data_IF_308186479268
#
_entry.id   IF_308186479268
#
_cell.length_a   1.000
_cell.length_b   1.000
_cell.length_c   1.000
_cell.angle_alpha   90.00
_cell.angle_beta   90.00
_cell.angle_gamma   90.00
#
_symmetry.space_group_name_H-M   'P 1'
#
loop_
_entity.id
_entity.type
_entity.pdbx_description
1 polymer ?
#
# COMPACT_ATOMS: atom_id res chain seq x y z
N UNK A 1 26.70 16.48 -17.87
CA UNK A 1 27.04 16.62 -16.53
C UNK A 1 27.49 15.25 -15.52
N UNK A 2 28.40 14.90 -15.12
CA UNK A 2 28.68 13.74 -14.32
C UNK A 2 28.73 13.46 -12.98
N UNK A 3 27.71 13.04 -12.02
CA UNK A 3 27.37 13.07 -10.95
C UNK A 3 28.54 11.84 -9.79
N UNK A 4 28.79 12.33 -8.86
CA UNK A 4 29.32 11.43 -7.77
C UNK A 4 28.18 10.97 -6.81
N UNK A 5 28.37 9.68 -6.61
CA UNK A 5 28.15 8.56 -5.91
C UNK A 5 28.54 8.02 -4.69
N UNK A 6 28.04 8.73 -3.47
CA UNK A 6 29.30 7.91 -2.26
C UNK A 6 28.24 6.74 -1.96
N UNK A 7 28.82 5.37 -2.08
CA UNK A 7 27.76 4.34 -1.52
C UNK A 7 28.58 3.64 -0.77
N UNK A 8 28.02 3.44 0.88
CA UNK A 8 28.53 2.87 1.71
C UNK A 8 28.21 1.52 1.56
N UNK A 9 29.03 0.01 1.43
CA UNK A 9 28.71 -0.67 1.29
C UNK A 9 28.48 -1.78 2.50
N UNK A 10 27.30 -2.91 2.61
CA UNK A 10 27.07 -3.37 4.19
C UNK A 10 28.59 -3.89 4.92
N UNK A 11 29.72 -3.99 4.22
CA UNK A 11 30.96 -4.36 4.59
C UNK A 11 31.82 -2.83 5.44
N UNK A 12 30.95 -1.93 5.62
CA UNK A 12 31.58 -0.38 5.92
C UNK A 12 32.40 0.25 4.87
N UNK A 13 32.95 -0.03 3.88
CA UNK A 13 33.43 0.78 2.72
C UNK A 13 32.56 1.63 2.07
N UNK A 14 33.18 2.35 2.05
CA UNK A 14 32.71 3.46 1.28
C UNK A 14 33.46 3.53 -0.39
N UNK A 15 32.51 3.63 -1.68
CA UNK A 15 33.20 3.78 -2.79
C UNK A 15 32.72 4.72 -3.26
N UNK A 16 33.55 5.99 -4.25
CA UNK A 16 32.58 6.53 -5.14
C UNK A 16 32.27 6.05 -6.16
N UNK A 17 30.99 6.76 -6.65
CA UNK A 17 31.05 6.07 -8.15
C UNK A 17 30.39 7.29 -9.33
N UNK A 18 31.42 7.53 -10.40
CA UNK A 18 31.10 8.71 -11.25
C UNK A 18 29.46 8.25 -12.06
N UNK A 19 28.45 8.74 -12.11
CA UNK A 19 27.84 8.15 -12.92
C UNK A 19 27.32 9.43 -14.36
N UNK A 20 26.97 9.28 -15.25
CA UNK A 20 26.76 10.41 -15.98
C UNK A 20 25.55 9.59 -16.71
N UNK A 21 24.03 11.04 -16.22
CA UNK A 21 23.02 10.22 -16.85
C UNK A 21 22.79 9.85 -18.41
N UNK A 22 22.10 9.14 -18.43
CA UNK A 22 21.42 8.82 -20.42
C UNK A 22 20.48 9.31 -20.51
N UNK A 23 20.32 10.28 -21.48
CA UNK A 23 18.76 10.60 -21.99
C UNK A 23 18.13 9.60 -22.33
N UNK A 24 16.91 9.35 -22.18
CA UNK A 24 15.80 8.23 -22.31
C UNK A 24 14.53 9.19 -22.81
N UNK A 25 14.51 8.58 -24.42
CA UNK A 25 13.09 9.16 -24.63
C UNK A 25 11.93 8.31 -24.59
N UNK A 26 10.57 8.61 -23.80
CA UNK A 26 9.66 7.87 -23.58
C UNK A 26 8.77 8.01 -24.49
N UNK A 27 7.45 7.09 -24.73
CA UNK A 27 6.97 6.78 -25.68
C UNK A 27 6.17 8.11 -26.02
N UNK A 28 5.84 9.05 -25.32
CA UNK A 28 5.52 10.54 -25.13
C UNK A 28 6.29 11.56 -26.15
N UNK A 29 7.12 11.29 -26.45
CA UNK A 29 8.44 11.97 -26.96
C UNK A 29 9.01 12.66 -26.10
N UNK A 30 8.52 12.98 -24.64
CA UNK A 30 9.42 13.68 -23.87
C UNK A 30 10.73 12.80 -23.55
N UNK A 31 11.86 13.86 -22.81
CA UNK A 31 13.21 13.56 -23.03
C UNK A 31 13.85 13.24 -21.45
N UNK A 32 13.85 12.08 -20.34
CA UNK A 32 14.01 12.04 -19.33
C UNK A 32 15.28 11.56 -19.36
N UNK A 33 16.42 12.47 -18.03
CA UNK A 33 17.73 12.14 -17.89
C UNK A 33 17.05 10.72 -16.71
N UNK A 34 17.81 9.63 -17.22
CA UNK A 34 17.35 8.63 -15.99
C UNK A 34 19.76 7.68 -15.69
N UNK A 35 19.62 7.72 -14.59
CA UNK A 35 20.90 7.90 -13.87
C UNK A 35 21.06 6.15 -14.21
N UNK A 36 20.38 4.94 -14.61
CA UNK A 36 20.64 4.00 -14.86
C UNK A 36 20.92 2.67 -13.52
N UNK A 37 20.87 3.65 -12.57
CA UNK A 37 21.16 3.15 -11.21
C UNK A 37 20.26 1.77 -10.71
N UNK A 38 20.51 0.61 -11.07
CA UNK A 38 19.83 -0.63 -11.06
C UNK A 38 19.89 -1.37 -9.50
N UNK A 39 19.40 -1.37 -8.45
CA UNK A 39 19.33 -1.91 -7.38
C UNK A 39 19.43 -3.83 -7.83
N UNK A 40 21.02 -4.03 -7.89
CA UNK A 40 21.33 -5.87 -8.05
C UNK A 40 20.57 -6.15 -6.86
N UNK A 41 19.34 -7.39 -6.87
CA UNK A 41 18.74 -8.09 -6.01
C UNK A 41 19.48 -8.87 -5.94
N UNK A 42 20.55 -9.39 -5.04
CA UNK A 42 21.16 -10.72 -4.55
C UNK A 42 19.59 -12.05 -4.24
N UNK A 43 19.57 -12.51 -5.52
CA UNK A 43 17.77 -13.94 -5.13
C UNK A 43 19.02 -14.93 -4.85
N UNK A 44 18.66 -14.79 -3.09
CA UNK A 44 18.63 -15.96 -2.30
C UNK A 44 18.11 -16.76 -2.62
N UNK A 45 18.43 -17.91 -3.29
CA UNK A 45 17.69 -19.14 -3.47
C UNK A 45 17.83 -20.10 -2.65
N UNK A 46 16.47 -20.95 -2.01
CA UNK A 46 16.36 -21.65 -1.28
C UNK A 46 14.84 -21.16 -0.68
N UNK A 47 14.32 -22.19 0.14
CA UNK A 47 13.54 -22.13 0.98
C UNK A 47 12.82 -21.54 2.16
N UNK A 48 14.17 -21.33 3.05
CA UNK A 48 14.41 -20.99 3.89
C UNK A 48 14.95 -19.39 4.00
N UNK A 49 15.10 -18.63 2.87
CA UNK A 49 15.02 -17.86 2.33
C UNK A 49 14.21 -17.10 1.94
N UNK A 50 13.08 -17.78 0.97
CA UNK A 50 11.98 -16.93 0.49
C UNK A 50 10.48 -16.91 1.77
N UNK A 51 11.03 -18.01 2.94
CA UNK A 51 10.18 -17.65 4.07
C UNK A 51 10.85 -16.51 4.95
N UNK A 52 11.91 -16.06 4.84
CA UNK A 52 12.54 -15.01 5.59
C UNK A 52 12.07 -13.67 4.93
N UNK A 53 12.44 -13.48 3.27
CA UNK A 53 12.15 -12.91 2.61
C UNK A 53 10.27 -12.42 2.61
N UNK A 54 9.83 -13.50 2.91
CA UNK A 54 7.96 -13.07 2.74
C UNK A 54 7.53 -12.66 4.25
N UNK A 55 8.27 -13.03 5.27
CA UNK A 55 7.77 -11.86 6.32
C UNK A 55 8.52 -10.30 6.40
N UNK A 56 10.04 -10.54 6.10
CA UNK A 56 10.84 -8.79 5.97
C UNK A 56 9.25 -8.33 4.64
N UNK A 57 9.24 -8.63 3.39
CA UNK A 57 8.01 -7.90 2.80
C UNK A 57 6.66 -7.90 3.32
N UNK A 58 6.25 -8.71 3.89
CA UNK A 58 5.11 -8.57 5.00
C UNK A 58 5.09 -7.43 6.07
N UNK A 59 5.94 -7.24 6.68
CA UNK A 59 6.59 -5.85 7.39
C UNK A 59 6.82 -4.74 6.85
N UNK A 60 6.81 -4.84 5.80
CA UNK A 60 7.62 -3.53 4.54
C UNK A 60 5.94 -3.12 3.97
N UNK A 61 5.43 -4.24 4.00
CA UNK A 61 3.58 -3.85 3.57
C UNK A 61 2.87 -3.13 4.55
N UNK A 62 2.91 -3.68 5.33
CA UNK A 62 2.10 -3.15 6.88
C UNK A 62 2.87 -1.65 6.81
N UNK A 63 4.32 -1.54 7.22
CA UNK A 63 4.56 -0.09 7.33
C UNK A 63 4.32 0.79 6.47
N UNK A 64 4.29 0.61 5.04
CA UNK A 64 3.95 0.87 3.98
C UNK A 64 2.44 1.57 4.06
N UNK A 65 1.48 0.82 4.41
CA UNK A 65 0.19 0.84 4.63
C UNK A 65 0.08 1.65 5.97
N UNK A 66 0.58 1.64 7.15
CA UNK A 66 0.52 2.62 8.25
C UNK A 66 0.77 3.97 7.34
N UNK A 67 1.99 4.38 6.71
CA UNK A 67 2.63 5.50 6.57
C UNK A 67 1.20 6.15 5.66
N UNK A 68 0.73 5.28 4.89
CA UNK A 68 -0.36 5.77 3.78
C UNK A 68 -1.39 6.45 4.44
N UNK A 69 -1.96 5.68 5.80
CA UNK A 69 -3.09 5.93 6.11
C UNK A 69 -2.54 7.14 6.83
N UNK A 70 -1.74 7.29 7.65
CA UNK A 70 -1.14 8.37 8.66
C UNK A 70 -1.27 9.44 7.59
N UNK A 71 -0.74 9.34 6.06
CA UNK A 71 -0.49 10.30 5.18
C UNK A 71 -1.77 11.06 4.76
N UNK A 72 -2.80 10.12 4.88
CA UNK A 72 -4.25 10.54 4.24
C UNK A 72 -4.92 11.65 5.61
N UNK A 73 -4.56 10.91 7.00
CA UNK A 73 -4.88 11.74 7.85
C UNK A 73 -4.33 13.41 8.30
N UNK A 74 -3.23 13.28 7.93
CA UNK A 74 -2.16 13.97 7.69
C UNK A 74 -2.68 15.54 6.55
N UNK A 75 -3.28 15.17 5.71
CA UNK A 75 -3.40 16.19 4.52
C UNK A 75 -2.43 15.64 3.17
N UNK A 76 -1.07 14.78 3.59
CA UNK A 76 0.00 14.59 2.75
C UNK A 76 -0.46 13.77 1.44
N UNK A 77 -1.62 13.00 1.66
CA UNK A 77 -1.91 11.98 0.55
C UNK A 77 -3.40 12.99 0.33
N UNK A 78 -3.86 12.96 -0.99
CA UNK A 78 -5.33 13.08 -1.38
C UNK A 78 -5.79 12.06 -1.55
N UNK A 79 -7.43 12.19 -1.33
CA UNK A 79 -8.10 10.98 -1.57
C UNK A 79 -8.16 10.67 -3.09
N UNK A 80 -8.10 11.49 -3.94
CA UNK A 80 -7.93 11.93 -5.25
C UNK A 80 -6.87 10.56 -6.16
N UNK A 81 -5.80 9.90 -4.83
CA UNK A 81 -4.50 9.36 -5.12
C UNK A 81 -5.07 7.81 -5.00
N UNK A 82 -6.25 7.85 -4.45
CA UNK A 82 -6.67 6.31 -3.90
C UNK A 82 -7.33 5.79 -5.36
N UNK A 83 -7.17 4.20 -5.46
CA UNK A 83 -7.69 3.61 -6.48
C UNK A 83 -9.29 2.81 -5.53
N UNK A 84 -10.32 3.19 -6.13
CA UNK A 84 -11.41 2.39 -5.87
C UNK A 84 -12.02 1.58 -7.17
N UNK A 85 -13.08 0.97 -7.01
CA UNK A 85 -13.27 -0.69 -7.75
C UNK A 85 -13.10 -0.70 -9.13
N UNK A 86 -13.45 0.64 -9.49
CA UNK A 86 -12.91 0.78 -11.30
C UNK A 86 -11.47 0.79 -11.27
N UNK A 87 -10.57 1.79 -10.47
CA UNK A 87 -9.13 2.16 -10.30
C UNK A 87 -8.36 0.27 -10.75
N UNK A 88 -8.96 -0.34 -9.68
CA UNK A 88 -8.42 -1.70 -9.11
C UNK A 88 -8.74 -2.48 -10.48
N UNK A 89 -10.27 -2.47 -11.22
CA UNK A 89 -10.28 -3.11 -12.26
C UNK A 89 -9.13 -2.99 -13.35
N UNK A 90 -8.61 -1.70 -13.43
CA UNK A 90 -7.50 -1.33 -14.96
C UNK A 90 -6.05 -1.75 -14.24
N UNK A 91 -6.18 -2.03 -13.07
CA UNK A 91 -4.67 -2.24 -12.61
C UNK A 91 -4.51 -3.88 -12.42
N UNK A 92 -5.47 -4.45 -12.25
CA UNK A 92 -5.68 -6.06 -12.48
C UNK A 92 -5.86 -6.63 -13.91
N UNK A 93 -5.92 -5.74 -14.84
CA UNK A 93 -6.11 -5.84 -15.73
C UNK A 93 -4.93 -6.06 -16.63
N UNK A 94 -4.08 -4.69 -16.16
CA UNK A 94 -2.55 -4.44 -16.44
C UNK A 94 -1.60 -5.59 -15.68
N UNK A 95 -2.04 -6.00 -14.42
CA UNK A 95 -1.30 -6.71 -14.10
C UNK A 95 -1.09 -8.41 -14.51
N UNK A 96 -2.45 -8.79 -15.22
CA UNK A 96 -2.81 -9.96 -15.82
C UNK A 96 -1.70 -10.08 -17.43
N UNK A 97 -1.45 -8.96 -18.29
CA UNK A 97 -0.83 -8.60 -19.06
C UNK A 97 0.78 -9.41 -18.72
N UNK A 98 1.03 -8.57 -17.56
CA UNK A 98 2.72 -8.98 -17.06
C UNK A 98 2.88 -10.18 -17.14
N UNK A 99 2.11 -11.15 -16.45
CA UNK A 99 1.62 -12.57 -15.82
C UNK A 99 1.34 -12.59 -14.89
N UNK A 100 1.52 -14.50 -14.76
CA UNK A 100 0.81 -14.91 -13.22
C UNK A 100 1.09 -14.34 -12.04
N UNK A 101 2.43 -14.39 -12.39
CA UNK A 101 3.09 -14.45 -10.59
C UNK A 101 3.11 -13.01 -9.89
N UNK A 102 2.85 -11.77 -11.27
CA UNK A 102 2.58 -10.76 -10.63
C UNK A 102 0.71 -10.71 -10.24
N UNK A 103 0.33 -11.42 -10.86
CA UNK A 103 -1.42 -11.53 -10.45
C UNK A 103 -1.25 -11.88 -8.98
N UNK A 104 -0.23 -13.34 -8.70
CA UNK A 104 0.19 -13.55 -6.90
C UNK A 104 0.49 -12.85 -6.30
N UNK A 105 1.20 -12.01 -6.98
CA UNK A 105 2.21 -10.85 -5.81
C UNK A 105 0.74 -9.71 -5.60
N UNK A 106 0.14 -9.14 -6.79
CA UNK A 106 -1.02 -8.24 -6.37
C UNK A 106 -1.90 -8.98 -5.22
N UNK A 107 -2.21 -10.01 -5.39
CA UNK A 107 -3.28 -10.94 -4.76
C UNK A 107 -2.90 -10.71 -3.24
N UNK A 108 -1.84 -11.61 -2.97
CA UNK A 108 -0.71 -11.58 -1.69
C UNK A 108 -1.02 -10.06 -1.27
N UNK A 109 -0.37 -8.62 -1.82
CA UNK A 109 -0.45 -7.14 -1.37
C UNK A 109 -1.85 -6.91 -1.38
N UNK A 110 -3.33 -7.07 -1.57
CA UNK A 110 -4.84 -6.55 -1.30
C UNK A 110 -5.09 -7.43 -0.20
N UNK A 111 -4.76 -8.85 -0.26
CA UNK A 111 -4.68 -9.92 1.14
C UNK A 111 -4.26 -9.19 2.36
N UNK A 112 -3.29 -8.62 2.41
CA UNK A 112 -1.97 -8.03 3.64
C UNK A 112 -2.85 -6.97 3.79
N UNK A 113 -3.54 -5.44 3.26
CA UNK A 113 -3.91 -3.97 2.75
C UNK A 113 -5.13 -4.53 3.48
N UNK A 114 -5.85 -5.71 3.43
CA UNK A 114 -7.38 -6.16 3.72
C UNK A 114 -7.21 -6.25 4.92
N UNK A 115 -6.35 -6.85 5.74
CA UNK A 115 -6.01 -7.16 6.76
C UNK A 115 -5.90 -6.59 7.84
N UNK A 116 -4.77 -5.45 7.22
CA UNK A 116 -4.35 -4.59 8.12
C UNK A 116 -5.92 -3.64 8.20
N UNK A 117 -6.55 -3.24 6.96
CA UNK A 117 -7.46 -2.21 7.01
C UNK A 117 -8.75 -2.87 8.43
N UNK A 118 -8.66 -4.25 8.37
CA UNK A 118 -9.97 -5.27 8.97
C UNK A 118 -8.93 -5.18 10.49
N UNK A 119 -7.87 -4.69 10.89
CA UNK A 119 -7.33 -4.98 12.14
C UNK A 119 -7.66 -3.76 12.58
N UNK A 120 -7.86 -2.54 11.65
CA UNK A 120 -7.73 -0.88 12.57
C UNK A 120 -8.96 -0.95 13.58
N UNK A 121 -9.11 -0.25 14.93
CA UNK A 121 -10.08 0.70 15.62
C UNK A 121 -11.60 0.80 14.94
N UNK A 122 -11.81 0.94 13.89
CA UNK A 122 -13.06 1.21 13.04
C UNK A 122 -13.81 0.75 13.34
N UNK A 123 -15.22 1.63 13.58
CA UNK A 123 -16.44 1.07 13.24
C UNK A 123 -16.63 0.22 11.62
N UNK A 124 -17.33 -0.23 11.43
CA UNK A 124 -17.87 -1.36 10.50
C UNK A 124 -16.73 -2.52 10.19
N UNK A 125 -15.24 -2.02 10.88
CA UNK A 125 -14.40 -3.58 10.81
C UNK A 125 -13.66 -4.16 12.14
N UNK A 126 -13.45 -5.59 11.65
CA UNK A 126 -13.37 -6.62 12.81
C UNK A 126 -12.51 -5.99 13.87
N UNK A 127 -11.79 -5.17 13.49
CA UNK A 127 -10.87 -4.41 14.59
C UNK A 127 -11.60 -3.04 15.54
N UNK A 128 -12.61 -2.80 15.05
CA UNK A 128 -13.90 -2.18 15.84
C UNK A 128 -14.58 -3.15 16.88
N UNK A 129 -14.87 -4.48 16.69
CA UNK A 129 -15.68 -5.34 17.48
C UNK A 129 -14.68 -5.60 18.51
N UNK A 130 -13.17 -6.15 17.97
CA UNK A 130 -12.07 -6.37 19.24
C UNK A 130 -11.90 -4.94 20.02
N UNK A 131 -12.23 -3.81 19.39
CA UNK A 131 -12.15 -2.56 20.74
C UNK A 131 -12.98 -2.18 21.16
N UNK A 132 -14.89 -2.70 21.00
CA UNK A 132 -15.66 -2.73 21.74
C UNK A 132 -15.54 -3.95 23.13
N UNK A 133 -15.21 -5.04 22.41
CA UNK A 133 -14.30 -5.82 23.75
C UNK A 133 -13.47 -5.90 24.51
N UNK A 134 -12.21 -4.61 24.07
CA UNK A 134 -11.67 -4.15 25.30
C UNK A 134 -11.62 -3.28 25.94
N UNK A 135 -13.30 -2.46 25.51
CA UNK A 135 -13.33 -1.40 26.35
C UNK A 135 -14.66 -1.65 27.49
N UNK A 136 -15.18 -2.73 26.96
CA UNK A 136 -15.92 -4.09 27.89
C UNK A 136 -15.13 -4.84 29.32
N UNK A 137 -14.44 -4.97 28.99
CA UNK A 137 -13.17 -5.85 29.58
C UNK A 137 -12.46 -4.85 31.04
N UNK A 138 -12.13 -3.60 30.13
CA UNK A 138 -11.37 -2.66 30.76
C UNK A 138 -12.62 -1.88 31.95
N UNK A 139 -13.35 -1.55 31.47
CA UNK A 139 -14.96 -1.40 32.39
C UNK A 139 -15.53 -2.24 33.28
N UNK A 140 -15.22 -3.39 33.00
CA UNK A 140 -16.17 -4.74 33.29
C UNK A 140 -17.35 -4.42 33.42
N UNK A 141 -17.88 -3.67 32.47
CA UNK A 141 -19.72 -4.05 32.47
C UNK A 141 -19.97 -3.99 30.84
N UNK A 142 -20.29 -4.96 30.16
CA UNK A 142 -21.59 -5.06 29.16
C UNK A 142 -22.03 -3.82 28.02
N UNK A 143 -21.19 -3.61 27.00
CA UNK A 143 -21.73 -2.20 26.09
C UNK A 143 -23.40 -3.08 25.73
N UNK A 144 -24.27 -1.64 25.52
CA UNK A 144 -25.28 -2.44 25.05
C UNK A 144 -25.79 -2.68 23.50
N UNK A 145 -25.54 -3.73 23.31
CA UNK A 145 -25.76 -4.30 21.29
C UNK A 145 -26.03 -3.44 20.78
N UNK A 146 -27.42 -2.75 21.27
CA UNK A 146 -28.44 -1.73 20.62
C UNK A 146 -27.10 -0.69 20.23
N UNK A 147 -26.31 -0.57 21.24
CA UNK A 147 -25.18 0.81 20.47
C UNK A 147 -24.46 0.99 19.79
N UNK A 148 -23.53 -0.90 20.39
CA UNK A 148 -22.60 -1.31 19.63
C UNK A 148 -23.01 -0.95 17.87
N UNK A 149 -24.05 -1.72 17.78
CA UNK A 149 -25.16 -1.97 16.48
C UNK A 149 -25.21 -0.59 15.28
N UNK A 150 -25.40 0.53 16.27
CA UNK A 150 -25.65 1.84 15.81
C UNK A 150 -24.20 2.61 15.01
N UNK A 151 -23.42 2.09 16.21
CA UNK A 151 -21.87 2.54 15.92
C UNK A 151 -21.24 2.00 14.86
N UNK A 152 -21.67 0.68 14.81
CA UNK A 152 -21.17 0.24 13.32
C UNK A 152 -21.81 0.04 11.96
N UNK A 153 -23.38 0.73 12.29
CA UNK A 153 -24.16 1.22 11.33
C UNK A 153 -23.61 1.99 10.73
N UNK A 154 -23.14 3.22 11.08
CA UNK A 154 -23.48 4.31 10.98
C UNK A 154 -21.78 4.54 10.14
N UNK A 155 -20.71 3.97 11.08
CA UNK A 155 -19.25 3.06 10.34
C UNK A 155 -19.31 2.79 8.63
N UNK A 156 -20.15 1.97 8.72
CA UNK A 156 -20.80 1.38 7.09
C UNK A 156 -21.48 2.50 6.39
N UNK A 157 -22.27 3.15 6.75
CA UNK A 157 -22.84 4.16 6.32
C UNK A 157 -21.35 5.27 5.35
N UNK A 158 -20.44 5.37 6.57
CA UNK A 158 -18.94 6.41 6.07
C UNK A 158 -18.70 5.64 5.18
N UNK A 159 -18.54 4.67 5.27
CA UNK A 159 -17.28 3.82 4.50
C UNK A 159 -17.90 3.78 3.06
N UNK A 160 -19.97 3.03 2.91
CA UNK A 160 -20.03 3.70 2.02
C UNK A 160 -20.02 4.53 1.02
N UNK A 161 -20.44 5.64 1.65
CA UNK A 161 -20.71 7.19 0.97
C UNK A 161 -18.29 7.17 0.50
N UNK A 162 -17.65 7.14 1.44
CA UNK A 162 -16.63 7.24 0.79
C UNK A 162 -16.49 6.48 -0.47
N UNK A 163 -16.53 5.15 -0.32
CA UNK A 163 -16.72 4.18 -1.42
C UNK A 163 -17.55 4.60 -2.90
N UNK A 164 -18.49 5.32 -2.71
CA UNK A 164 -19.50 6.04 -3.49
C UNK A 164 -18.16 6.87 -4.30
N UNK A 165 -17.60 7.84 -3.08
CA UNK A 165 -17.02 9.33 -3.66
C UNK A 165 -15.85 9.00 -4.53
N UNK A 166 -14.59 7.72 -4.16
CA UNK A 166 -13.83 7.42 -4.60
C UNK A 166 -14.41 6.41 -5.83
N UNK A 167 -15.78 5.83 -5.94
CA UNK A 167 -15.78 5.41 -7.68
C UNK A 167 -16.14 6.56 -8.52
N UNK A 168 -16.66 7.72 -7.76
CA UNK A 168 -16.72 8.54 -8.95
C UNK A 168 -16.15 9.27 -9.39
N UNK A 169 -14.82 9.81 -8.84
CA UNK A 169 -13.30 9.54 -9.19
C UNK A 169 -12.84 9.20 -9.99
N UNK A 170 -12.64 7.91 -10.01
CA UNK A 170 -12.38 6.69 -10.93
C UNK A 170 -12.89 7.13 -12.00
N UNK A 171 -14.29 7.21 -12.11
CA UNK A 171 -15.03 7.33 -13.51
C UNK A 171 -14.25 8.43 -14.20
N UNK A 172 -14.20 9.60 -13.30
CA UNK A 172 -13.97 11.33 -13.77
C UNK A 172 -12.52 10.63 -14.10
N UNK A 173 -11.93 9.85 -14.01
CA UNK A 173 -10.56 9.85 -14.84
C UNK A 173 -10.31 9.22 -15.57
N UNK A 174 -11.36 8.46 -15.88
CA UNK A 174 -11.70 7.61 -17.23
C UNK A 174 -11.58 8.37 -18.61
N UNK A 175 -12.29 9.77 -18.17
CA UNK A 175 -12.81 10.73 -19.04
C UNK A 175 -11.67 11.81 -19.50
N UNK A 176 -10.31 11.60 -18.32
CA UNK A 176 -9.42 12.90 -18.87
C UNK A 176 -8.10 12.20 -19.23
#
# INVERSE_FOLDING_TARGET
>A
DTYTFTVKKQNGDIKEYKVTPKTVKAEDGTETKVFGIGASTEVHKGFFSAVKYSFVKLGSIVSSMWLTITSLFTGKLSLDNLAGPVGMYSIVGETMKVGLVNVLYLTAYLSINLAVINALPFPAFDGGRVFFILIEWIRGKKIDQKVEGYIHMIGFALLMLLMLYITFQDILRLFK
#
